data_IF_219899970997
#
_entry.id   IF_219899970997
#
_cell.length_a   1.000
_cell.length_b   1.000
_cell.length_c   1.000
_cell.angle_alpha   90.00
_cell.angle_beta   90.00
_cell.angle_gamma   90.00
#
_symmetry.space_group_name_H-M   'P 1'
#
loop_
_entity.id
_entity.type
_entity.pdbx_description
1 polymer ?
#
# COMPACT_ATOMS: atom_id res chain seq x y z
N UNK A 1 -57.83 21.89 -46.03
CA UNK A 1 -56.77 22.72 -45.14
C UNK A 1 -55.96 22.02 -43.82
N UNK A 2 -55.14 21.29 -43.96
CA UNK A 2 -53.54 21.50 -42.93
C UNK A 2 -54.22 21.59 -41.10
N UNK A 3 -54.07 20.13 -40.59
CA UNK A 3 -52.36 19.80 -40.84
C UNK A 3 -51.73 19.87 -39.84
N UNK A 4 -51.48 19.30 -38.40
CA UNK A 4 -50.41 19.59 -37.10
C UNK A 4 -50.22 18.35 -36.75
N UNK A 5 -49.08 17.83 -37.13
CA UNK A 5 -48.47 16.20 -36.25
C UNK A 5 -47.94 16.85 -35.17
N UNK A 6 -47.82 16.32 -33.89
CA UNK A 6 -47.23 16.81 -33.15
C UNK A 6 -45.73 15.52 -32.73
N UNK A 7 -44.75 16.20 -33.24
CA UNK A 7 -43.67 15.53 -32.77
C UNK A 7 -42.72 16.10 -31.64
N UNK A 8 -42.73 15.28 -30.21
CA UNK A 8 -42.11 16.34 -29.58
C UNK A 8 -40.45 15.71 -29.36
N UNK A 9 -39.65 16.90 -29.91
CA UNK A 9 -38.23 16.80 -29.95
C UNK A 9 -37.50 16.52 -28.90
N UNK A 10 -37.44 15.20 -28.06
CA UNK A 10 -36.45 15.27 -27.19
C UNK A 10 -35.11 15.89 -27.43
N UNK A 11 -34.55 16.86 -27.02
CA UNK A 11 -33.11 17.48 -27.20
C UNK A 11 -32.34 16.04 -26.31
N UNK A 12 -31.36 15.78 -26.66
CA UNK A 12 -30.17 15.19 -26.21
C UNK A 12 -29.50 15.91 -25.43
N UNK A 13 -30.14 16.30 -24.15
CA UNK A 13 -29.12 16.52 -22.91
C UNK A 13 -27.79 16.25 -23.26
N UNK A 14 -26.91 16.18 -23.51
CA UNK A 14 -25.45 15.81 -23.19
C UNK A 14 -24.93 16.01 -21.90
N UNK A 15 -25.13 14.89 -21.16
CA UNK A 15 -24.50 14.59 -19.56
C UNK A 15 -22.85 15.36 -20.09
N UNK A 16 -22.31 16.97 -19.48
CA UNK A 16 -20.99 16.80 -19.15
C UNK A 16 -20.55 15.47 -18.37
N UNK A 17 -19.45 15.28 -19.29
CA UNK A 17 -18.53 14.11 -18.83
C UNK A 17 -18.44 14.98 -17.52
N UNK A 18 -18.27 13.33 -16.37
CA UNK A 18 -18.07 14.01 -15.41
C UNK A 18 -16.05 14.50 -15.08
N UNK A 19 -16.15 15.51 -14.47
CA UNK A 19 -14.54 15.77 -14.78
C UNK A 19 -13.65 14.74 -13.83
N UNK A 20 -12.61 13.91 -14.21
CA UNK A 20 -12.03 12.95 -12.82
C UNK A 20 -11.06 13.89 -12.27
N UNK A 21 -11.39 13.94 -10.86
CA UNK A 21 -10.72 14.40 -10.06
C UNK A 21 -9.75 13.19 -8.95
N UNK A 22 -8.55 13.55 -9.36
CA UNK A 22 -7.64 12.87 -8.86
C UNK A 22 -7.45 13.29 -7.08
N UNK A 23 -6.83 12.42 -6.42
CA UNK A 23 -6.32 12.49 -5.12
C UNK A 23 -5.85 13.86 -4.70
N UNK A 24 -6.69 15.06 -3.84
CA UNK A 24 -5.62 16.31 -3.55
C UNK A 24 -5.74 16.13 -1.93
N UNK A 25 -4.27 16.23 -1.58
CA UNK A 25 -3.71 16.18 -0.51
C UNK A 25 -2.67 17.64 -0.11
N UNK A 26 -3.12 18.25 0.99
CA UNK A 26 -2.60 19.14 1.70
C UNK A 26 -0.72 18.90 1.56
N UNK A 27 -0.32 20.23 0.94
CA UNK A 27 1.40 19.99 0.91
C UNK A 27 2.05 19.77 2.35
N UNK A 28 2.74 18.53 2.56
CA UNK A 28 3.73 18.50 3.87
C UNK A 28 4.97 18.18 3.32
N UNK A 29 5.93 18.29 3.81
CA UNK A 29 6.82 18.13 4.00
C UNK A 29 7.21 16.82 4.77
N UNK A 30 8.21 15.90 3.99
CA UNK A 30 8.30 14.50 4.48
C UNK A 30 9.34 14.50 6.35
N UNK A 31 8.85 14.36 6.84
CA UNK A 31 9.90 14.40 8.18
C UNK A 31 9.52 12.70 8.72
N UNK A 32 10.38 12.48 9.57
CA UNK A 32 11.17 11.49 10.76
C UNK A 32 10.59 11.75 11.99
N UNK A 33 9.78 10.84 12.16
CA UNK A 33 9.16 10.88 13.63
C UNK A 33 9.81 10.74 14.85
N UNK A 34 9.80 11.18 16.06
CA UNK A 34 10.33 10.16 16.96
C UNK A 34 9.90 9.02 17.26
N UNK A 35 8.47 8.86 17.09
CA UNK A 35 8.45 7.52 17.33
C UNK A 35 7.55 7.46 15.60
N UNK A 36 7.36 5.73 15.85
CA UNK A 36 7.00 5.24 14.39
C UNK A 36 5.89 4.21 14.18
N UNK A 37 4.37 4.20 13.99
CA UNK A 37 3.39 4.05 13.95
C UNK A 37 2.88 2.52 12.53
N UNK A 38 3.95 2.45 12.06
CA UNK A 38 3.97 1.62 10.88
C UNK A 38 4.24 -0.11 11.14
N UNK A 39 3.23 -0.67 10.94
CA UNK A 39 2.94 -2.28 11.50
C UNK A 39 3.74 -3.21 10.18
N UNK A 40 3.21 -2.97 9.46
CA UNK A 40 3.75 -3.32 8.22
C UNK A 40 4.29 -2.42 7.03
N UNK A 41 5.35 -1.96 6.51
CA UNK A 41 5.41 -1.86 4.95
C UNK A 41 6.05 -3.06 3.94
N UNK A 42 5.70 -2.70 2.79
CA UNK A 42 5.16 -3.64 1.64
C UNK A 42 5.54 -3.14 0.62
N UNK A 43 6.75 -3.20 -0.47
CA UNK A 43 6.63 -2.84 -1.88
C UNK A 43 6.15 -4.36 -2.88
N UNK A 44 5.15 -4.28 -3.58
CA UNK A 44 5.16 -5.47 -4.48
C UNK A 44 5.28 -4.87 -5.96
N UNK A 45 6.32 -6.03 -7.02
CA UNK A 45 6.17 -5.82 -7.92
C UNK A 45 5.78 -6.51 -8.49
N UNK A 46 5.16 -6.43 -9.44
CA UNK A 46 3.95 -7.90 -9.97
C UNK A 46 4.92 -7.72 -11.54
N UNK A 47 4.90 -8.98 -11.46
CA UNK A 47 5.82 -8.83 -13.18
C UNK A 47 4.69 -10.43 -13.99
N UNK A 48 4.77 -10.04 -15.35
CA UNK A 48 4.41 -11.23 -16.15
C UNK A 48 4.55 -12.56 -15.31
N UNK A 49 3.53 -13.55 -15.56
CA UNK A 49 3.76 -14.73 -14.79
C UNK A 49 4.40 -15.56 -15.31
N UNK A 50 5.30 -16.14 -14.52
CA UNK A 50 6.46 -17.29 -14.37
C UNK A 50 6.05 -18.46 -14.05
N UNK A 51 5.52 -19.17 -14.43
CA UNK A 51 5.11 -20.71 -14.29
C UNK A 51 6.32 -21.60 -12.87
N UNK A 52 7.66 -21.19 -13.62
CA UNK A 52 8.56 -21.87 -12.65
C UNK A 52 8.52 -21.54 -11.47
N UNK A 53 7.90 -20.05 -11.24
CA UNK A 53 7.98 -20.28 -9.29
C UNK A 53 7.07 -20.42 -8.77
N UNK A 54 5.95 -21.08 -8.88
CA UNK A 54 5.04 -22.21 -8.47
C UNK A 54 6.04 -23.21 -7.98
N UNK A 55 6.81 -23.77 -8.52
CA UNK A 55 7.70 -24.95 -7.94
C UNK A 55 8.77 -24.74 -6.63
N UNK A 56 9.52 -24.13 -6.97
CA UNK A 56 10.68 -23.58 -6.46
C UNK A 56 10.82 -21.71 -7.18
N UNK A 57 11.44 -21.32 -6.03
CA UNK A 57 12.19 -20.04 -6.15
C UNK A 57 13.67 -20.27 -7.28
N UNK A 58 13.80 -19.03 -8.11
CA UNK A 58 14.97 -19.02 -8.83
C UNK A 58 16.66 -19.30 -8.45
N UNK A 59 16.82 -20.79 -8.48
CA UNK A 59 18.12 -20.64 -7.71
C UNK A 59 19.10 -19.09 -7.67
N UNK A 60 19.26 -18.37 -9.31
CA UNK A 60 20.52 -17.44 -9.23
C UNK A 60 19.36 -16.14 -8.07
N UNK A 61 18.52 -15.98 -7.92
CA UNK A 61 17.72 -15.37 -7.23
C UNK A 61 17.89 -15.47 -5.26
N UNK A 62 17.53 -16.71 -5.12
CA UNK A 62 18.21 -17.25 -3.89
C UNK A 62 19.27 -17.00 -3.49
N UNK A 63 20.66 -17.12 -4.41
CA UNK A 63 22.25 -17.08 -4.52
C UNK A 63 22.21 -15.73 -3.86
N UNK A 64 21.63 -14.99 -5.02
CA UNK A 64 22.02 -13.48 -4.82
C UNK A 64 21.70 -12.96 -3.07
N UNK A 65 20.45 -13.09 -2.46
CA UNK A 65 20.38 -12.32 -1.90
C UNK A 65 20.39 -13.48 -0.29
N UNK A 66 21.04 -14.75 -0.43
CA UNK A 66 21.09 -15.31 0.84
C UNK A 66 21.87 -15.13 2.17
N UNK A 67 22.78 -14.40 1.46
CA UNK A 67 23.65 -13.44 2.71
C UNK A 67 22.38 -12.81 3.76
N UNK A 68 21.80 -11.57 3.02
CA UNK A 68 20.93 -11.10 4.13
C UNK A 68 19.71 -11.73 4.03
N UNK A 69 19.17 -12.92 3.57
CA UNK A 69 17.79 -13.59 3.97
C UNK A 69 18.54 -15.06 3.64
N UNK A 70 18.58 -15.32 4.77
CA UNK A 70 19.34 -16.79 4.44
C UNK A 70 18.38 -17.69 5.26
N UNK A 71 17.01 -17.54 5.69
CA UNK A 71 15.68 -18.75 5.90
C UNK A 71 14.94 -18.80 5.23
N UNK A 72 14.92 -19.62 4.52
CA UNK A 72 13.47 -20.20 3.61
C UNK A 72 12.41 -20.78 3.94
N UNK A 73 11.51 -20.29 3.45
CA UNK A 73 9.90 -21.13 4.00
C UNK A 73 9.28 -21.27 2.97
N UNK A 74 8.49 -22.08 2.97
CA UNK A 74 7.50 -21.99 1.55
C UNK A 74 5.93 -22.23 2.97
N UNK A 75 4.95 -21.73 2.56
CA UNK A 75 3.41 -21.31 2.48
C UNK A 75 2.94 -21.45 1.17
N UNK A 76 1.48 -21.26 1.89
CA UNK A 76 0.25 -21.48 0.71
C UNK A 76 -0.60 -20.08 1.05
N UNK A 77 -0.75 -19.05 0.11
CA UNK A 77 -2.12 -17.87 0.69
C UNK A 77 -3.30 -18.63 -0.04
N UNK A 78 -4.32 -18.15 0.52
CA UNK A 78 -5.96 -18.82 -0.04
C UNK A 78 -6.09 -17.74 -0.89
N UNK A 79 -6.33 -17.63 -2.14
CA UNK A 79 -6.31 -16.48 -3.02
C UNK A 79 -8.02 -16.42 -3.37
N UNK A 80 -8.85 -17.53 -2.85
CA UNK A 80 -10.23 -16.94 -3.07
C UNK A 80 -11.32 -18.42 -3.36
N UNK A 81 -12.64 -18.49 -2.78
CA UNK A 81 -13.38 -19.85 -3.07
C UNK A 81 -13.63 -19.45 -4.01
N UNK A 82 -13.47 -20.72 -4.94
CA UNK A 82 -14.38 -20.78 -6.22
C UNK A 82 -14.74 -22.20 -6.41
N UNK A 83 -15.87 -22.11 -7.49
CA UNK A 83 -16.45 -23.12 -7.24
C UNK A 83 -16.28 -25.53 -6.94
N UNK A 84 -14.86 -24.75 -7.13
CA UNK A 84 -13.67 -26.09 -6.53
C UNK A 84 -13.04 -26.03 -5.77
N UNK A 85 -13.15 -25.41 -4.98
CA UNK A 85 -12.76 -25.54 -3.10
C UNK A 85 -11.93 -23.85 -2.99
N UNK A 86 -10.88 -23.79 -2.88
CA UNK A 86 -9.79 -22.92 -1.85
C UNK A 86 -8.88 -23.16 -2.74
N UNK A 87 -8.65 -22.17 -3.65
CA UNK A 87 -7.45 -21.53 -4.67
C UNK A 87 -6.62 -21.53 -3.30
N UNK A 88 -5.22 -22.24 -3.48
CA UNK A 88 -4.08 -21.97 -2.68
C UNK A 88 -2.37 -21.58 -3.75
N UNK A 89 -2.13 -20.08 -3.47
CA UNK A 89 -1.00 -19.89 -4.49
C UNK A 89 -0.05 -20.15 -3.67
N UNK A 90 1.12 -20.98 -4.09
CA UNK A 90 2.41 -21.28 -3.31
C UNK A 90 3.19 -19.83 -3.35
N UNK A 91 3.60 -19.85 -2.21
CA UNK A 91 4.55 -18.90 -1.70
C UNK A 91 6.02 -19.33 -1.18
N UNK A 92 6.98 -18.51 -1.57
CA UNK A 92 8.38 -18.87 -1.24
C UNK A 92 8.71 -17.62 -0.65
N UNK A 93 9.51 -17.84 0.79
CA UNK A 93 9.59 -16.69 1.16
C UNK A 93 11.08 -16.63 1.92
N UNK A 94 12.01 -15.71 1.65
CA UNK A 94 13.22 -15.53 2.01
C UNK A 94 13.08 -14.56 3.50
N UNK A 95 13.40 -15.19 4.78
CA UNK A 95 13.30 -14.11 5.36
C UNK A 95 15.07 -13.97 6.16
N UNK A 96 14.97 -12.54 6.46
CA UNK A 96 16.33 -11.90 6.99
C UNK A 96 16.93 -12.55 8.30
N UNK A 97 18.16 -12.66 8.63
CA UNK A 97 18.61 -13.17 9.56
C UNK A 97 17.58 -13.18 11.46
N UNK A 98 16.91 -11.74 11.54
CA UNK A 98 16.05 -11.33 12.52
C UNK A 98 14.82 -11.46 12.40
N UNK A 99 14.17 -12.06 11.20
CA UNK A 99 12.67 -12.48 10.87
C UNK A 99 12.25 -10.85 10.66
N UNK A 100 12.79 -9.96 10.62
CA UNK A 100 11.61 -9.14 10.17
C UNK A 100 11.74 -8.22 9.02
N UNK A 101 12.62 -8.34 8.22
CA UNK A 101 12.35 -8.63 6.71
C UNK A 101 11.88 -9.89 6.09
N UNK A 102 11.14 -10.20 4.82
CA UNK A 102 10.98 -11.16 3.91
C UNK A 102 10.92 -10.59 2.41
N UNK A 103 10.95 -11.41 1.68
CA UNK A 103 11.22 -11.64 0.31
C UNK A 103 10.07 -12.71 0.29
N UNK A 104 9.32 -12.30 -0.54
CA UNK A 104 7.94 -13.41 -1.10
C UNK A 104 7.82 -13.69 -2.40
N UNK A 105 7.67 -14.48 -3.05
CA UNK A 105 7.49 -14.77 -4.10
C UNK A 105 6.09 -15.32 -4.72
N UNK A 106 5.80 -15.25 -5.15
CA UNK A 106 4.71 -16.20 -6.11
C UNK A 106 5.04 -15.84 -7.72
N UNK A 107 4.04 -16.98 -8.66
CA UNK A 107 4.20 -16.35 -10.11
C UNK A 107 3.95 -15.63 -10.84
N UNK A 108 3.30 -14.99 -10.04
CA UNK A 108 3.03 -13.05 -10.66
C UNK A 108 3.79 -12.04 -10.15
N UNK A 109 4.47 -12.47 -8.62
CA UNK A 109 4.85 -11.19 -8.17
C UNK A 109 6.12 -11.68 -7.04
N UNK A 110 7.28 -10.65 -6.42
CA UNK A 110 8.26 -10.38 -5.70
C UNK A 110 7.43 -9.11 -4.74
N UNK A 111 7.26 -9.38 -3.45
CA UNK A 111 7.24 -8.54 -2.74
C UNK A 111 8.47 -8.42 -1.61
N UNK A 112 9.00 -6.98 -1.19
CA UNK A 112 9.57 -6.84 -0.22
C UNK A 112 9.09 -6.57 0.98
N UNK A 113 8.68 -7.42 2.61
CA UNK A 113 7.90 -7.12 3.27
C UNK A 113 8.74 -6.78 4.83
N UNK A 114 8.38 -5.64 5.93
CA UNK A 114 9.11 -5.85 6.83
C UNK A 114 8.28 -5.46 8.04
N UNK A 115 8.10 -6.11 8.67
CA UNK A 115 7.55 -5.40 9.99
C UNK A 115 8.05 -4.88 10.99
N UNK A 116 9.18 -4.84 10.92
CA UNK A 116 9.75 -3.79 12.13
C UNK A 116 10.43 -2.89 11.60
N UNK A 117 9.19 -1.74 10.78
CA UNK A 117 10.03 -0.82 9.86
C UNK A 117 10.56 0.38 10.80
N UNK A 118 11.95 0.55 10.45
CA UNK A 118 12.59 1.61 11.02
C UNK A 118 13.07 2.66 10.32
N UNK A 119 12.82 3.03 8.83
CA UNK A 119 12.72 3.81 8.35
C UNK A 119 12.56 4.13 6.96
N UNK A 120 12.20 5.14 5.77
CA UNK A 120 12.27 4.49 4.25
C UNK A 120 13.41 4.56 3.73
N UNK A 121 14.91 4.58 4.61
CA UNK A 121 16.17 4.45 3.53
C UNK A 121 16.45 3.33 3.74
N UNK A 122 16.46 2.64 4.96
CA UNK A 122 16.79 1.39 4.84
C UNK A 122 15.42 0.14 4.27
N UNK A 123 14.56 0.64 4.16
CA UNK A 123 13.55 -0.17 3.00
C UNK A 123 13.81 -0.02 2.02
N UNK A 124 14.50 1.37 1.44
CA UNK A 124 14.53 1.36 -0.33
C UNK A 124 15.99 1.01 -0.37
N UNK A 125 17.02 0.91 0.30
CA UNK A 125 17.89 0.18 0.22
C UNK A 125 18.15 -1.42 0.05
N UNK A 126 17.50 -1.62 0.68
CA UNK A 126 16.64 -2.99 0.41
C UNK A 126 15.60 -3.33 -0.57
N UNK A 127 14.88 -2.69 -0.91
CA UNK A 127 14.35 -2.75 -2.08
C UNK A 127 15.72 -2.85 -3.30
N UNK A 128 15.93 -1.84 -3.37
CA UNK A 128 17.13 -1.73 -4.63
C UNK A 128 18.00 -2.95 -4.99
N UNK A 129 18.24 -4.05 -3.98
CA UNK A 129 18.95 -5.25 -3.86
C UNK A 129 17.80 -6.01 -4.59
N UNK A 130 16.65 -6.00 -4.05
CA UNK A 130 15.68 -6.72 -4.81
C UNK A 130 15.34 -6.78 -6.06
N UNK A 131 15.25 -5.26 -6.35
CA UNK A 131 15.28 -4.80 -7.94
C UNK A 131 16.34 -5.39 -9.02
N UNK A 132 17.47 -5.03 -8.53
CA UNK A 132 18.91 -5.76 -8.72
C UNK A 132 18.83 -6.77 -9.11
N UNK A 133 19.05 -7.66 -7.75
CA UNK A 133 18.43 -9.24 -8.18
C UNK A 133 17.54 -9.75 -9.03
N UNK A 134 16.41 -8.86 -9.26
CA UNK A 134 14.86 -9.31 -10.07
C UNK A 134 15.47 -9.12 -11.86
N UNK A 135 16.11 -8.27 -12.20
CA UNK A 135 16.68 -7.72 -13.51
C UNK A 135 17.23 -9.16 -14.46
N UNK A 136 18.02 -9.52 -13.56
CA UNK A 136 19.04 -11.23 -13.90
C UNK A 136 18.11 -12.55 -13.69
N UNK A 137 16.63 -12.48 -13.46
CA UNK A 137 15.64 -13.07 -13.38
C UNK A 137 14.54 -13.48 -14.07
N UNK A 138 14.00 -11.68 -13.99
CA UNK A 138 12.76 -11.86 -14.61
C UNK A 138 13.39 -11.78 -16.42
N UNK A 139 12.55 -11.97 -16.92
CA UNK A 139 12.71 -11.98 -18.48
C UNK A 139 11.70 -11.20 -18.95
N UNK A 140 11.67 -9.38 -18.16
CA UNK A 140 11.18 -8.72 -18.83
C UNK A 140 11.29 -7.44 -18.30
N UNK A 141 11.39 -7.00 -19.37
CA UNK A 141 11.55 -4.91 -19.14
C UNK A 141 10.82 -3.95 -18.23
N UNK A 142 9.58 -4.75 -18.18
CA UNK A 142 8.66 -3.96 -17.61
C UNK A 142 8.04 -4.94 -16.51
N UNK A 143 7.52 -4.16 -15.11
CA UNK A 143 6.23 -4.40 -14.42
C UNK A 143 5.61 -3.90 -14.38
N UNK A 144 4.08 -5.41 -14.55
CA UNK A 144 3.20 -4.97 -14.51
C UNK A 144 2.44 -3.85 -13.77
N UNK A 145 3.12 -3.99 -12.67
CA UNK A 145 2.39 -3.55 -11.28
C UNK A 145 3.47 -3.01 -10.55
N UNK A 146 4.15 -2.01 -9.82
CA UNK A 146 4.96 -1.41 -8.83
C UNK A 146 3.94 -0.80 -7.70
N UNK A 147 3.72 -1.68 -6.71
CA UNK A 147 3.12 -1.23 -5.24
C UNK A 147 3.39 -0.79 -4.12
N UNK A 148 3.38 0.30 -3.13
CA UNK A 148 4.01 0.54 -2.07
C UNK A 148 2.77 0.78 -1.15
N UNK A 149 2.75 -0.05 0.03
CA UNK A 149 1.60 -0.06 0.83
C UNK A 149 2.59 0.12 2.14
N UNK A 150 1.40 0.97 3.33
CA UNK A 150 1.63 1.11 5.13
C UNK A 150 0.83 1.01 5.02
N UNK A 151 0.69 0.02 6.16
CA UNK A 151 -0.29 -0.35 7.44
C UNK A 151 0.65 0.24 8.55
N UNK A 152 -0.36 1.34 9.42
CA UNK A 152 -0.30 2.05 10.37
C UNK A 152 -1.28 1.57 11.34
N UNK A 153 -0.77 1.10 12.69
CA UNK A 153 -1.50 1.38 13.98
C UNK A 153 -1.81 2.17 14.74
N UNK A 154 -2.68 3.10 15.09
CA UNK A 154 -2.74 3.85 16.33
C UNK A 154 -3.56 3.45 17.49
N UNK A 155 -2.69 3.77 18.31
CA UNK A 155 -3.22 3.35 19.28
C UNK A 155 -4.11 4.23 20.43
N UNK A 156 -5.32 3.90 19.80
CA UNK A 156 -6.53 5.11 19.77
C UNK A 156 -7.61 4.94 20.86
N UNK A 157 -7.27 3.49 21.31
CA UNK A 157 -7.67 2.65 22.11
C UNK A 157 -9.22 2.58 21.62
N UNK A 158 -10.35 2.50 22.38
CA UNK A 158 -11.75 2.44 22.07
C UNK A 158 -12.35 3.82 21.34
N UNK A 159 -11.68 5.12 21.45
CA UNK A 159 -12.37 6.22 20.59
C UNK A 159 -11.08 6.43 19.78
N UNK A 160 -11.42 6.92 18.48
CA UNK A 160 -10.09 7.12 17.71
C UNK A 160 -10.47 8.85 17.58
N UNK A 161 -11.03 9.67 18.08
CA UNK A 161 -11.11 10.85 18.48
C UNK A 161 -9.81 11.93 18.56
N UNK A 162 -9.52 12.64 17.79
CA UNK A 162 -8.44 12.95 17.88
C UNK A 162 -7.04 12.41 17.59
N UNK A 163 -7.56 11.04 17.10
CA UNK A 163 -6.31 10.46 16.70
C UNK A 163 -5.78 10.29 15.28
N UNK A 164 -7.17 10.02 14.71
CA UNK A 164 -7.87 10.18 13.30
C UNK A 164 -8.33 11.54 12.76
N UNK A 165 -8.36 11.95 11.82
CA UNK A 165 -8.87 13.37 11.13
C UNK A 165 -10.58 13.17 11.05
N UNK A 166 -10.87 14.10 11.67
CA UNK A 166 -12.64 14.19 11.72
C UNK A 166 -13.11 14.14 10.25
N UNK A 167 -12.24 14.17 9.48
CA UNK A 167 -12.93 13.61 7.70
C UNK A 167 -13.73 12.04 7.89
N UNK A 168 -12.75 11.52 8.38
CA UNK A 168 -12.46 10.14 8.45
C UNK A 168 -13.58 9.38 9.51
N UNK A 169 -13.64 10.06 10.78
CA UNK A 169 -14.22 9.31 11.43
C UNK A 169 -15.65 9.66 11.82
N UNK A 170 -16.15 11.13 11.10
CA UNK A 170 -17.50 11.67 11.22
C UNK A 170 -18.68 11.30 11.72
N UNK A 171 -18.93 9.53 10.99
CA UNK A 171 -20.08 9.07 11.27
C UNK A 171 -20.16 8.41 13.16
N UNK A 172 -18.42 8.77 13.12
CA UNK A 172 -17.95 7.49 14.98
C UNK A 172 -18.70 9.08 15.36
N UNK A 173 -18.10 10.01 15.08
CA UNK A 173 -18.22 11.35 16.24
C UNK A 173 -19.90 11.90 16.56
N UNK A 174 -20.75 12.09 15.34
CA UNK A 174 -21.80 12.75 15.76
C UNK A 174 -22.67 11.37 16.23
N UNK A 175 -22.38 9.76 16.48
CA UNK A 175 -22.64 9.33 17.39
C UNK A 175 -24.28 8.45 16.57
N UNK A 176 -24.74 8.90 14.89
CA UNK A 176 -25.93 8.21 14.77
C UNK A 176 -26.06 6.39 14.46
N UNK A 177 -24.55 5.99 14.65
CA UNK A 177 -24.15 3.97 14.66
C UNK A 177 -24.22 3.64 16.15
N UNK A 178 -24.28 4.52 17.20
CA UNK A 178 -24.34 3.86 18.70
C UNK A 178 -22.81 3.63 18.80
N UNK A 179 -23.14 2.43 19.30
CA UNK A 179 -21.99 1.82 19.79
C UNK A 179 -20.94 1.06 18.83
N UNK A 180 -20.27 1.05 18.25
CA UNK A 180 -19.84 0.36 16.93
C UNK A 180 -18.43 -0.46 17.84
N UNK A 181 -18.96 -1.63 17.35
CA UNK A 181 -17.33 -2.44 17.75
C UNK A 181 -16.61 -2.78 16.47
N UNK A 182 -17.08 -2.67 15.55
CA UNK A 182 -15.94 -2.81 14.36
C UNK A 182 -16.60 -1.71 12.94
N UNK A 183 -15.69 -1.36 12.64
CA UNK A 183 -15.74 0.00 11.24
C UNK A 183 -14.46 -0.20 10.69
N UNK A 184 -15.41 -0.12 9.01
CA UNK A 184 -14.45 -0.79 7.90
C UNK A 184 -14.96 -0.10 6.89
N UNK A 185 -13.84 0.80 6.09
CA UNK A 185 -14.17 1.65 4.90
C UNK A 185 -12.94 1.33 4.22
N UNK A 186 -13.32 1.18 2.80
CA UNK A 186 -12.26 1.25 1.26
C UNK A 186 -12.70 2.29 0.38
N UNK A 187 -11.29 2.85 0.17
CA UNK A 187 -11.63 3.85 -0.80
C UNK A 187 -10.87 3.54 -2.11
N UNK A 188 -10.52 3.09 -3.44
CA UNK A 188 -9.85 3.37 -4.22
C UNK A 188 -9.77 4.46 -5.25
N UNK A 189 -9.04 4.91 -5.86
CA UNK A 189 -9.03 5.75 -6.88
C UNK A 189 -7.58 6.44 -7.55
N UNK A 190 -7.62 7.21 -8.56
CA UNK A 190 -6.47 7.56 -9.28
C UNK A 190 -5.79 9.24 -8.12
N UNK A 191 -4.50 8.91 -7.83
CA UNK A 191 -3.88 10.11 -7.60
C UNK A 191 -2.86 10.84 -8.72
N UNK A 192 -2.24 11.99 -8.40
CA UNK A 192 -1.55 12.69 -8.96
C UNK A 192 -0.47 11.57 -9.59
N UNK A 193 0.62 10.85 -8.99
CA UNK A 193 1.43 9.74 -9.58
C UNK A 193 0.52 8.09 -9.18
N UNK A 194 -0.18 7.46 -10.12
CA UNK A 194 -0.62 6.27 -10.09
C UNK A 194 -1.87 6.23 -9.81
N UNK A 195 -2.64 5.36 -8.73
CA UNK A 195 -3.36 4.73 -8.23
C UNK A 195 -2.99 4.63 -6.84
N UNK A 196 -4.45 4.26 -6.07
CA UNK A 196 -4.50 3.92 -4.34
C UNK A 196 -5.76 3.12 -4.20
N UNK A 197 -5.00 2.62 -3.19
CA UNK A 197 -6.18 1.63 -2.59
C UNK A 197 -6.10 2.51 -0.81
N UNK A 198 -7.00 2.66 -0.39
CA UNK A 198 -7.17 3.07 1.37
C UNK A 198 -8.28 2.33 2.36
N UNK A 199 -8.00 1.72 2.78
CA UNK A 199 -8.41 0.48 3.46
C UNK A 199 -8.36 1.36 4.94
N UNK A 200 -9.28 1.36 6.19
CA UNK A 200 -8.75 2.29 7.59
C UNK A 200 -10.44 1.83 8.25
N UNK A 201 -10.19 1.96 9.52
CA UNK A 201 -11.19 1.43 10.29
C UNK A 201 -10.05 0.74 11.40
N UNK A 202 -11.14 0.43 12.66
CA UNK A 202 -10.53 -0.44 13.41
C UNK A 202 -11.29 -1.98 13.94
N UNK A 203 -10.93 -2.81 14.62
CA UNK A 203 -11.92 -3.88 15.02
C UNK A 203 -11.82 -4.12 16.23
N UNK A 204 -12.63 -3.63 17.11
CA UNK A 204 -13.03 -3.83 18.61
C UNK A 204 -12.88 -5.41 18.67
N UNK A 205 -11.50 -5.45 19.24
CA UNK A 205 -11.91 -7.01 19.84
C UNK A 205 -11.72 -6.76 21.45
N UNK A 206 -13.05 -8.17 21.76
CA UNK A 206 -13.65 -7.63 23.16
C UNK A 206 -13.08 -8.47 23.93
N UNK A 207 -11.47 -8.92 23.66
CA UNK A 207 -10.96 -9.33 25.01
C UNK A 207 -10.11 -8.43 24.78
N UNK A 208 -9.11 -7.68 24.22
CA UNK A 208 -7.23 -7.47 24.37
C UNK A 208 -7.79 -5.87 24.68
N UNK A 209 -8.76 -4.93 25.26
CA UNK A 209 -8.98 -3.96 25.38
C UNK A 209 -7.91 -2.69 24.70
N UNK A 210 -6.91 -3.30 23.60
CA UNK A 210 -6.32 -2.54 22.79
C UNK A 210 -7.06 -2.36 21.60
N UNK A 211 -7.78 -1.42 21.61
CA UNK A 211 -8.25 -0.99 20.11
C UNK A 211 -7.28 0.05 19.62
N UNK A 212 -7.17 -0.48 18.25
CA UNK A 212 -6.10 0.00 17.61
C UNK A 212 -6.95 0.72 16.15
N UNK A 213 -6.56 1.83 15.60
CA UNK A 213 -7.04 2.15 14.70
C UNK A 213 -6.32 2.05 13.46
N UNK A 214 -6.60 1.43 12.20
CA UNK A 214 -5.67 1.23 11.13
C UNK A 214 -5.93 1.88 9.76
N UNK A 215 -4.89 2.21 9.37
CA UNK A 215 -4.38 3.43 8.18
C UNK A 215 -3.62 2.45 7.39
N UNK A 216 -4.32 2.01 6.57
CA UNK A 216 -3.96 0.95 5.24
C UNK A 216 -3.93 1.60 4.03
N UNK A 217 -2.38 2.14 3.39
CA UNK A 217 -2.59 2.97 2.57
C UNK A 217 -1.92 2.36 1.17
N UNK A 218 -2.12 1.97 0.19
CA UNK A 218 -1.32 1.41 -1.16
C UNK A 218 -1.57 2.13 -1.84
N UNK A 219 -0.05 2.74 -2.65
CA UNK A 219 -0.15 3.55 -3.42
C UNK A 219 0.47 2.52 -4.78
N UNK A 220 0.21 2.90 -5.73
CA UNK A 220 0.68 2.15 -6.81
C UNK A 220 0.35 2.88 -8.33
N UNK A 221 1.82 2.14 -9.27
CA UNK A 221 1.72 2.38 -10.54
C UNK A 221 1.51 1.09 -11.45
N UNK A 222 0.70 1.29 -12.78
CA UNK A 222 1.04 -0.18 -13.64
C UNK A 222 1.71 0.50 -14.73
N UNK A 223 1.99 -0.99 -15.28
CA UNK A 223 2.87 -0.75 -16.28
C UNK A 223 3.98 0.42 -16.74
N UNK A 224 5.28 -0.70 -16.30
CA UNK A 224 6.37 0.24 -15.75
C UNK A 224 7.81 -0.06 -16.21
N UNK A 225 8.70 0.30 -16.63
CA UNK A 225 10.09 -0.18 -17.00
C UNK A 225 10.89 -0.13 -15.78
N UNK A 226 11.51 -1.30 -15.83
CA UNK A 226 12.22 -1.64 -14.80
C UNK A 226 13.31 -0.56 -14.27
N UNK A 227 13.54 -0.04 -15.21
CA UNK A 227 14.68 1.20 -15.02
C UNK A 227 14.16 2.61 -14.19
N UNK A 228 12.72 2.25 -14.28
CA UNK A 228 11.74 3.56 -13.69
C UNK A 228 11.62 3.33 -12.04
N UNK A 229 11.41 1.85 -12.09
CA UNK A 229 11.20 1.37 -10.69
C UNK A 229 11.27 2.23 -9.42
N UNK A 230 12.89 2.23 -8.84
CA UNK A 230 13.19 2.48 -7.87
C UNK A 230 13.03 4.59 -7.48
N UNK A 231 12.87 5.30 -8.97
CA UNK A 231 12.19 6.41 -8.78
C UNK A 231 11.19 6.66 -8.53
N UNK A 232 10.24 5.59 -8.89
CA UNK A 232 8.97 5.77 -8.76
C UNK A 232 8.36 5.33 -7.58
N UNK A 233 8.93 4.22 -6.80
CA UNK A 233 8.90 4.07 -5.55
C UNK A 233 9.17 5.06 -4.53
N UNK A 234 10.29 5.98 -4.50
CA UNK A 234 10.31 7.47 -3.77
C UNK A 234 9.31 8.24 -4.16
N UNK A 235 8.65 8.45 -5.29
CA UNK A 235 7.60 9.22 -5.49
C UNK A 235 6.08 8.69 -4.88
N UNK A 236 6.18 7.41 -5.01
CA UNK A 236 4.91 6.99 -4.23
C UNK A 236 5.30 7.28 -2.41
N UNK A 237 6.50 7.00 -2.11
CA UNK A 237 6.96 6.86 -0.67
C UNK A 237 6.67 8.72 -0.19
N UNK A 238 6.55 9.77 -0.98
CA UNK A 238 6.55 11.06 -0.33
C UNK A 238 4.79 11.43 -0.59
N UNK A 239 4.35 10.90 -1.70
CA UNK A 239 2.51 10.77 -2.15
C UNK A 239 2.07 10.00 -0.87
N UNK A 240 2.27 8.74 -0.18
CA UNK A 240 1.86 7.99 0.62
C UNK A 240 2.23 8.75 2.46
N UNK A 241 3.49 9.07 2.41
CA UNK A 241 3.79 10.07 3.56
C UNK A 241 2.46 11.08 3.44
N UNK A 242 2.66 12.07 2.31
CA UNK A 242 1.34 13.41 1.96
C UNK A 242 0.00 12.97 3.10
N UNK A 243 -0.42 11.67 2.16
CA UNK A 243 -1.71 11.24 3.01
C UNK A 243 -1.88 10.40 4.01
N UNK A 244 -0.79 9.70 5.03
CA UNK A 244 -0.72 9.58 6.02
C UNK A 244 -0.86 10.47 6.92
N UNK A 245 0.10 11.57 6.98
CA UNK A 245 -0.27 12.89 7.56
C UNK A 245 -1.42 13.55 7.61
N UNK A 246 -1.51 13.48 6.53
CA UNK A 246 -3.46 13.94 6.32
C UNK A 246 -4.64 12.99 7.20
N UNK A 247 -4.31 11.69 7.43
CA UNK A 247 -4.95 11.06 7.90
C UNK A 247 -4.67 11.62 9.75
N UNK A 248 -3.91 12.15 10.23
CA UNK A 248 -3.86 12.24 11.48
C UNK A 248 -4.29 13.12 12.74
N UNK A 249 -4.76 12.91 13.41
CA UNK A 249 -5.70 14.05 14.44
C UNK A 249 -4.09 14.39 15.29
N UNK A 250 -4.86 15.34 16.02
CA UNK A 250 -3.76 16.11 16.97
C UNK A 250 -3.08 15.30 17.94
N UNK A 251 -3.70 14.63 18.93
CA UNK A 251 -3.40 13.47 19.64
C UNK A 251 -2.12 12.13 18.72
N UNK A 252 -2.30 12.18 17.25
CA UNK A 252 -1.30 11.38 17.12
C UNK A 252 -0.10 11.96 16.77
N UNK A 253 0.02 13.26 16.49
CA UNK A 253 1.10 14.39 16.12
C UNK A 253 1.31 14.47 16.99
N UNK A 254 1.03 14.63 18.44
CA UNK A 254 1.23 14.66 19.86
C UNK A 254 2.46 13.26 20.06
N UNK A 255 1.22 12.13 19.95
CA UNK A 255 2.31 10.84 19.91
C UNK A 255 3.64 10.50 18.96
N UNK A 256 3.12 10.85 17.66
CA UNK A 256 4.71 10.73 16.95
C UNK A 256 5.88 11.42 18.08
N UNK A 257 5.66 13.04 18.08
CA UNK A 257 6.58 13.40 18.37
C UNK A 257 7.22 14.42 17.64
N UNK A 258 8.23 15.21 18.18
CA UNK A 258 9.04 16.27 16.67
C UNK A 258 9.08 15.75 15.57
N UNK A 259 9.14 15.97 14.52
CA UNK A 259 9.50 15.67 13.01
C UNK A 259 10.81 15.70 12.84
N UNK A 260 11.85 15.53 12.14
CA UNK A 260 13.18 16.11 11.92
C UNK A 260 13.02 16.15 10.40
N UNK A 261 13.40 16.58 9.76
CA UNK A 261 13.63 16.82 7.94
C UNK A 261 14.30 15.42 7.63
N UNK A 262 14.00 14.89 6.75
CA UNK A 262 14.75 13.86 6.18
C UNK A 262 15.55 14.28 5.47
N UNK A 263 17.07 13.63 5.59
CA UNK A 263 18.00 13.98 4.78
C UNK A 263 17.72 13.12 3.39
N UNK A 264 17.99 14.03 2.60
CA UNK A 264 17.68 13.89 0.89
C UNK A 264 18.57 12.71 0.57
N UNK A 265 17.92 11.56 0.05
CA UNK A 265 18.50 10.64 -0.68
C UNK A 265 19.12 11.30 -1.56
N UNK A 266 20.52 10.88 -1.31
CA UNK A 266 21.31 11.91 -2.80
C UNK A 266 21.16 10.64 -3.69
N UNK A 267 21.11 10.87 -4.99
CA UNK A 267 21.23 10.35 -6.31
C UNK A 267 22.68 9.66 -6.62
N UNK A 268 22.83 8.77 -6.33
CA UNK A 268 23.89 8.08 -6.65
C UNK A 268 24.03 7.78 -8.17
N UNK A 269 25.74 8.83 -8.69
CA UNK A 269 25.96 8.39 -10.23
C UNK A 269 26.08 7.14 -10.16
N UNK A 270 25.42 6.27 -11.74
CA UNK A 270 25.57 5.85 -12.56
C UNK A 270 26.94 5.01 -12.73
#
# INVERSE_FOLDING_TARGET
>A
MTGLNQASHWGVVSNPTPEVRTLSLPEVTPVEYRRNLVKLAACELRIPTLLEFEEKPPAAFQHALRKEYPHYEQGQALTGVGPGGVEGETRHILRSRHRNYAIVFRASAISLEVSKYEGFNEFFRRLRQVVDAARNVIDSDFFTRIGLRYVNGLPTGPDPRGWVTSDLVRPLEVGVLGTVNRYWQEVRGSAPIGDYSFRHGYRGDKETESAEYLLDIDMFIEDIEVDRCLELVDQLHTQSFAFFHWCLGRKALEYLGTGTPKATIAPQKK
#
